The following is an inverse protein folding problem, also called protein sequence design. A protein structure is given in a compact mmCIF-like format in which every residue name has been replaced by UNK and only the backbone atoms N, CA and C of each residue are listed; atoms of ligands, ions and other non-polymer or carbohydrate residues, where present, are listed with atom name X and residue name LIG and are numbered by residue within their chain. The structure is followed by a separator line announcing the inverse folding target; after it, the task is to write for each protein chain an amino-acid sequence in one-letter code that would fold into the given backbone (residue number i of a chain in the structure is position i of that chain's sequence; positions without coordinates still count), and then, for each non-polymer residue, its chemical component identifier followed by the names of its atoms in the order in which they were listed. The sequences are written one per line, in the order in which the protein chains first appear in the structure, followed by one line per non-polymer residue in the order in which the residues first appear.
data_IF_576769765691
#
_entry.id   IF_576769765691
#
_cell.length_a   1.000
_cell.length_b   1.000
_cell.length_c   1.000
_cell.angle_alpha   90.00
_cell.angle_beta   90.00
_cell.angle_gamma   90.00
#
_symmetry.space_group_name_H-M   'P 1'
#
loop_
_entity.id
_entity.type
_entity.pdbx_description
1 polymer ?
#
# COMPACT_ATOMS: atom_id res chain seq x y z
N UNK A 1 -0.80 -8.22 -17.64
CA UNK A 1 -2.12 -8.23 -16.84
C UNK A 1 -2.47 -6.87 -16.28
N UNK A 2 -3.85 -6.56 -16.57
CA UNK A 2 -4.03 -5.25 -15.75
C UNK A 2 -5.25 -5.78 -14.77
N UNK A 3 -5.22 -4.64 -13.87
CA UNK A 3 -6.11 -5.40 -12.60
C UNK A 3 -6.75 -3.88 -12.94
N UNK A 4 -8.29 -4.15 -12.81
CA UNK A 4 -9.28 -3.35 -13.20
C UNK A 4 -9.42 -2.36 -11.86
N UNK A 5 -9.54 -1.17 -11.30
CA UNK A 5 -9.86 0.07 -10.75
C UNK A 5 -7.87 0.05 -9.48
N UNK A 6 -7.28 -0.63 -10.39
CA UNK A 6 -6.12 -0.48 -9.64
C UNK A 6 -5.51 0.71 -8.57
N UNK A 7 -5.67 2.09 -9.28
CA UNK A 7 -5.27 2.95 -8.23
C UNK A 7 -6.51 2.88 -7.15
N UNK A 8 -7.53 2.84 -7.31
CA UNK A 8 -8.60 3.21 -6.29
C UNK A 8 -8.27 1.70 -4.95
N UNK A 9 -8.11 0.51 -5.92
CA UNK A 9 -7.60 -0.50 -4.68
C UNK A 9 -5.85 0.41 -3.78
N UNK A 10 -5.59 1.02 -4.48
CA UNK A 10 -4.07 0.87 -3.89
C UNK A 10 -4.56 2.44 -2.39
N UNK A 11 -5.46 3.11 -3.32
CA UNK A 11 -5.91 4.60 -2.24
C UNK A 11 -6.34 4.09 -0.96
N UNK A 12 -7.49 3.05 -1.39
CA UNK A 12 -8.36 2.17 -0.16
C UNK A 12 -7.58 1.27 0.58
N UNK A 13 -6.03 1.16 0.45
CA UNK A 13 -4.93 0.31 0.96
C UNK A 13 -4.41 1.24 1.60
N UNK A 14 -4.04 2.30 1.00
CA UNK A 14 -3.43 3.80 1.85
C UNK A 14 -4.07 4.33 3.14
N UNK A 15 -5.75 4.17 2.72
CA UNK A 15 -6.01 4.83 3.67
C UNK A 15 -6.45 3.91 5.19
N UNK A 16 -6.03 2.46 4.82
CA UNK A 16 -6.76 1.52 6.16
C UNK A 16 -5.70 1.98 7.17
N UNK A 17 -4.39 2.75 6.76
CA UNK A 17 -3.47 3.25 7.80
C UNK A 17 -4.12 3.83 9.06
N UNK A 18 -5.14 5.08 8.59
CA UNK A 18 -5.93 6.21 9.01
C UNK A 18 -6.66 5.49 10.29
N UNK A 19 -7.34 4.23 9.42
CA UNK A 19 -8.00 3.62 10.56
C UNK A 19 -8.14 2.84 11.35
N UNK A 20 -6.34 2.23 11.44
CA UNK A 20 -5.96 1.28 12.08
C UNK A 20 -4.76 1.40 13.52
N UNK A 21 -3.69 2.96 12.89
CA UNK A 21 -2.47 3.43 13.23
C UNK A 21 -1.62 2.48 13.43
N UNK A 22 -1.84 1.56 12.57
CA UNK A 22 -0.85 0.36 12.68
C UNK A 22 0.22 0.84 11.79
N UNK A 23 1.55 1.10 12.06
CA UNK A 23 2.61 1.34 10.99
C UNK A 23 3.19 0.16 9.84
N UNK A 24 2.83 -0.81 9.39
CA UNK A 24 3.07 -1.96 8.56
C UNK A 24 1.72 -2.67 8.78
N UNK A 25 0.89 -3.12 7.83
CA UNK A 25 -0.61 -3.80 7.68
C UNK A 25 -0.63 -4.48 5.96
N UNK A 26 -0.77 -5.14 6.46
CA UNK A 26 -1.38 -6.48 4.86
C UNK A 26 -2.82 -5.64 4.65
N UNK A 27 -3.52 -5.58 3.15
CA UNK A 27 -4.85 -5.39 2.91
C UNK A 27 -5.47 -6.40 1.99
N UNK A 28 -6.05 -7.53 2.75
CA UNK A 28 -6.47 -8.62 1.61
C UNK A 28 -7.98 -7.96 0.39
N UNK A 29 -8.11 -7.74 -0.71
CA UNK A 29 -8.60 -6.77 -1.12
C UNK A 29 -9.72 -7.58 -2.12
N UNK A 30 -11.31 -7.39 -2.64
CA UNK A 30 -11.68 -8.08 -4.09
C UNK A 30 -12.35 -6.60 -4.93
N UNK A 31 -12.66 -7.03 -5.95
CA UNK A 31 -12.98 -6.34 -6.80
C UNK A 31 -15.14 -6.94 -6.90
N UNK A 32 -15.46 -5.92 -5.88
CA UNK A 32 -17.24 -6.48 -6.72
C UNK A 32 -17.23 -6.22 -7.96
N UNK A 33 -18.48 -6.74 -7.99
CA UNK A 33 -19.03 -6.18 -9.71
C UNK A 33 -19.83 -4.96 -9.47
N UNK A 34 -20.77 -4.69 -8.17
CA UNK A 34 -21.52 -3.68 -8.27
C UNK A 34 -21.01 -2.57 -7.60
N UNK A 35 -20.20 -2.94 -6.67
CA UNK A 35 -19.60 -1.86 -5.63
C UNK A 35 -18.24 -1.53 -5.61
N UNK A 36 -17.39 -2.38 -6.97
CA UNK A 36 -16.09 -1.71 -7.33
C UNK A 36 -15.01 -1.98 -5.90
N UNK A 37 -13.95 -1.70 -6.15
CA UNK A 37 -12.75 -2.24 -4.57
C UNK A 37 -13.45 -2.06 -3.51
N UNK A 38 -12.82 -3.21 -3.01
CA UNK A 38 -13.46 -3.55 -1.47
C UNK A 38 -12.41 -4.16 -0.63
N UNK A 39 -12.27 -3.85 0.94
CA UNK A 39 -11.18 -3.94 1.66
C UNK A 39 -12.17 -5.04 2.38
N UNK A 40 -11.57 -6.41 2.47
CA UNK A 40 -11.67 -7.78 3.00
C UNK A 40 -11.53 -7.59 4.47
N UNK A 41 -10.32 -7.72 4.73
CA UNK A 41 -9.61 -7.89 5.79
C UNK A 41 -7.94 -6.94 5.70
N UNK A 42 -8.10 -6.65 7.01
CA UNK A 42 -6.64 -5.81 7.05
C UNK A 42 -5.73 -6.90 8.64
N UNK A 43 -4.38 -6.61 7.99
CA UNK A 43 -3.43 -8.04 8.77
C UNK A 43 -2.96 -7.07 9.70
N UNK A 44 -1.99 -6.94 10.88
CA UNK A 44 -1.45 -6.17 11.77
C UNK A 44 -0.19 -7.27 11.40
N UNK A 45 -0.24 -8.35 10.68
CA UNK A 45 1.01 -9.03 10.56
C UNK A 45 0.75 -9.88 9.53
N UNK A 46 1.12 -9.15 8.27
CA UNK A 46 0.96 -9.65 7.15
C UNK A 46 2.39 -10.66 6.94
N UNK A 47 2.40 -11.82 6.25
CA UNK A 47 3.59 -13.18 6.14
C UNK A 47 4.38 -12.11 5.07
N UNK A 48 5.81 -12.35 5.14
CA UNK A 48 6.51 -12.26 3.86
C UNK A 48 6.51 -12.76 3.02
N UNK A 49 5.99 -13.95 2.50
CA UNK A 49 6.08 -14.60 1.34
C UNK A 49 5.75 -14.16 0.34
N UNK A 50 4.88 -12.80 0.32
CA UNK A 50 4.80 -12.38 -1.14
C UNK A 50 6.07 -11.25 -1.55
N UNK A 51 7.31 -11.59 -0.84
CA UNK A 51 8.51 -11.10 -1.40
C UNK A 51 9.01 -11.86 -2.63
N UNK A 52 8.91 -13.13 -2.08
CA UNK A 52 9.84 -14.44 -2.75
C UNK A 52 8.48 -14.20 -3.79
N UNK A 53 7.83 -14.42 -3.89
CA UNK A 53 6.91 -13.95 -5.58
C UNK A 53 6.41 -13.34 -6.22
N UNK A 54 6.93 -11.57 -5.76
CA UNK A 54 7.68 -10.60 -6.34
C UNK A 54 9.04 -10.54 -6.72
N UNK A 55 10.03 -11.06 -6.30
CA UNK A 55 11.23 -11.02 -6.35
C UNK A 55 11.91 -9.17 -5.89
N UNK A 56 11.50 -9.22 -5.15
CA UNK A 56 11.30 -8.00 -4.51
C UNK A 56 11.39 -8.14 -2.40
N UNK A 57 12.52 -7.57 -1.70
CA UNK A 57 12.09 -6.93 -0.43
C UNK A 57 11.58 -6.36 -0.06
N UNK A 58 10.92 -6.19 1.25
CA UNK A 58 10.56 -5.20 1.85
C UNK A 58 11.42 -3.99 2.27
N UNK A 59 12.16 -4.46 3.14
CA UNK A 59 13.67 -3.76 3.46
C UNK A 59 14.05 -2.56 3.11
N UNK A 60 14.64 -2.70 1.82
CA UNK A 60 14.84 -1.54 1.00
C UNK A 60 13.66 -0.53 0.51
N UNK A 61 12.91 -0.38 0.41
CA UNK A 61 11.30 -0.19 0.36
C UNK A 61 10.83 0.82 1.75
N UNK A 62 11.25 -0.06 2.81
CA UNK A 62 11.22 0.68 4.22
C UNK A 62 11.62 1.55 4.87
N UNK A 63 13.31 1.56 4.17
CA UNK A 63 14.80 2.24 4.08
C UNK A 63 14.40 3.53 3.46
N UNK A 64 13.73 3.43 2.16
CA UNK A 64 13.43 4.27 1.30
C UNK A 64 12.21 5.64 2.40
N UNK A 65 11.52 5.04 2.43
CA UNK A 65 10.38 5.77 3.38
C UNK A 65 10.53 6.03 4.28
N UNK A 66 11.33 5.93 5.34
CA UNK A 66 11.56 6.25 6.79
C UNK A 66 12.43 7.88 6.22
N UNK A 67 13.48 7.43 5.08
CA UNK A 67 14.45 8.72 4.61
C UNK A 67 13.74 9.97 4.61
N UNK A 68 12.53 9.22 4.03
CA UNK A 68 11.41 10.63 3.26
C UNK A 68 11.10 11.27 4.47
N UNK A 69 10.19 10.14 4.89
CA UNK A 69 9.92 10.74 6.52
C UNK A 69 10.59 11.88 7.40
N UNK A 70 11.92 11.41 7.56
CA UNK A 70 12.91 12.26 8.30
C UNK A 70 13.49 13.46 7.74
N UNK A 71 12.90 13.56 6.34
CA UNK A 71 13.31 15.15 5.31
C UNK A 71 11.78 15.78 5.60
N UNK A 72 11.11 15.72 6.52
CA UNK A 72 9.96 16.33 6.59
C UNK A 72 8.52 16.28 5.63
N UNK A 73 8.21 15.01 4.98
CA UNK A 73 7.24 14.50 4.17
C UNK A 73 6.15 14.05 5.04
N UNK A 74 5.57 15.07 5.76
CA UNK A 74 4.74 14.27 7.20
C UNK A 74 3.43 13.82 6.87
N UNK A 75 2.96 14.48 6.01
CA UNK A 75 1.29 14.80 5.29
C UNK A 75 0.87 14.59 4.30
N UNK A 76 0.87 13.14 3.65
CA UNK A 76 0.42 12.82 2.31
C UNK A 76 -1.04 12.63 2.80
N UNK A 77 -2.01 12.64 2.23
CA UNK A 77 -3.16 11.69 1.47
C UNK A 77 -3.07 10.53 1.48
N UNK A 78 -3.96 10.09 1.39
CA UNK A 78 -4.17 8.80 0.79
C UNK A 78 -3.22 8.44 -0.74
N UNK A 79 -4.00 9.51 -1.35
CA UNK A 79 -3.75 9.39 -2.40
C UNK A 79 -2.52 9.98 -2.68
N UNK A 80 -1.52 11.14 -2.33
CA UNK A 80 -0.26 11.92 -2.58
C UNK A 80 0.67 10.45 -2.28
N UNK A 81 0.73 9.57 -1.26
CA UNK A 81 1.26 8.45 -0.90
C UNK A 81 1.33 7.45 -2.25
N UNK A 82 -0.17 7.19 -2.46
CA UNK A 82 0.11 6.18 -3.48
C UNK A 82 0.94 6.64 -4.99
N UNK A 83 0.67 8.28 -5.28
CA UNK A 83 1.37 8.54 -6.51
C UNK A 83 3.06 8.98 -6.13
N UNK A 84 3.25 9.28 -4.81
CA UNK A 84 4.45 9.16 -4.49
C UNK A 84 5.57 7.75 -4.94
N UNK A 85 5.09 6.84 -3.86
CA UNK A 85 5.06 5.02 -3.99
C UNK A 85 4.98 4.66 -5.65
N UNK A 86 4.01 4.86 -6.53
CA UNK A 86 4.33 4.63 -7.73
C UNK A 86 5.50 5.03 -8.46
N UNK A 87 5.97 6.44 -8.08
CA UNK A 87 7.35 7.27 -8.91
C UNK A 87 8.59 6.25 -8.33
N UNK A 88 8.26 5.95 -7.07
CA UNK A 88 8.95 5.45 -6.01
C UNK A 88 9.92 4.08 -7.13
N UNK A 89 8.40 3.18 -6.95
CA UNK A 89 8.57 1.54 -7.19
C UNK A 89 7.73 1.03 -8.23
N UNK A 90 7.54 2.12 -8.95
CA UNK A 90 6.66 1.16 -10.25
C UNK A 90 7.74 1.44 -11.34
N UNK A 91 7.96 -0.19 -11.37
CA UNK A 91 9.38 -0.40 -12.58
C UNK A 91 7.96 -0.76 -13.83
#
# INVERSE_FOLDING_TARGET
LEIPDWEQLLVLAASAWEMTGLGYIGTDMVIDKSRGPMVLELNARPGLAIQTANGAGLLPRLQTIEALRQQGAIHHSPEERVALCRELFAN
#
